data_IF_213475858900
#
_entry.id   IF_213475858900
#
_cell.length_a   1.000
_cell.length_b   1.000
_cell.length_c   1.000
_cell.angle_alpha   90.00
_cell.angle_beta   90.00
_cell.angle_gamma   90.00
#
_symmetry.space_group_name_H-M   'P 1'
#
loop_
_entity.id
_entity.type
_entity.pdbx_description
1 polymer ?
#
# COMPACT_ATOMS: atom_id res chain seq x y z
N UNK A 1 -0.44 16.32 -55.91
CA UNK A 1 0.99 16.62 -56.45
C UNK A 1 1.38 17.71 -56.14
N UNK A 2 2.03 17.60 -54.64
CA UNK A 2 2.78 18.64 -54.30
C UNK A 2 4.50 18.23 -53.63
N UNK A 3 5.44 18.41 -53.85
CA UNK A 3 6.41 17.50 -53.66
C UNK A 3 6.99 18.18 -52.27
N UNK A 4 7.69 16.94 -51.58
CA UNK A 4 8.57 16.79 -50.61
C UNK A 4 9.93 17.22 -50.74
N UNK A 5 11.03 18.77 -50.23
CA UNK A 5 12.33 18.28 -50.68
C UNK A 5 12.67 17.46 -49.31
N UNK A 6 13.04 16.32 -49.61
CA UNK A 6 14.47 15.56 -49.02
C UNK A 6 15.55 16.73 -48.14
N UNK A 7 15.97 16.99 -47.29
CA UNK A 7 16.93 17.06 -46.85
C UNK A 7 17.43 16.88 -45.07
N UNK A 8 17.52 15.67 -45.02
CA UNK A 8 18.12 15.14 -44.36
C UNK A 8 19.41 15.19 -43.81
N UNK A 9 20.08 16.69 -43.56
CA UNK A 9 21.94 16.21 -43.52
C UNK A 9 21.78 15.93 -42.58
N UNK A 10 23.13 14.49 -42.61
CA UNK A 10 23.62 13.75 -41.73
C UNK A 10 25.26 14.89 -41.40
N UNK A 11 24.97 15.79 -40.22
CA UNK A 11 25.64 16.46 -39.36
C UNK A 11 26.30 15.77 -38.16
N UNK A 12 27.49 15.71 -38.01
CA UNK A 12 27.93 14.73 -37.10
C UNK A 12 27.74 16.12 -35.72
N UNK A 13 27.00 14.27 -35.02
CA UNK A 13 26.34 14.38 -33.46
C UNK A 13 26.85 15.84 -32.71
N UNK A 14 26.95 16.87 -32.16
CA UNK A 14 27.30 17.94 -31.39
C UNK A 14 27.73 17.17 -29.97
N UNK A 15 28.54 17.75 -29.05
CA UNK A 15 29.11 17.05 -27.86
C UNK A 15 27.90 17.55 -27.14
N UNK A 16 26.84 17.29 -27.33
CA UNK A 16 25.91 17.89 -25.88
C UNK A 16 24.86 15.78 -25.77
N UNK A 17 25.46 15.11 -26.30
CA UNK A 17 24.80 13.59 -26.34
C UNK A 17 25.36 13.50 -24.69
N UNK A 18 26.19 13.57 -24.10
CA UNK A 18 27.02 13.11 -22.70
C UNK A 18 25.77 13.10 -21.63
N UNK A 19 25.51 11.94 -21.15
CA UNK A 19 24.84 11.53 -20.11
C UNK A 19 25.55 12.21 -18.90
N UNK A 20 26.57 12.74 -18.43
CA UNK A 20 27.34 13.43 -17.94
C UNK A 20 26.90 14.35 -17.19
N UNK A 21 25.94 15.23 -18.08
CA UNK A 21 25.62 16.76 -17.74
C UNK A 21 24.30 16.37 -17.20
N UNK A 22 23.26 15.90 -17.15
CA UNK A 22 22.59 15.59 -17.34
C UNK A 22 21.51 15.92 -15.52
N UNK A 23 20.49 16.57 -15.33
CA UNK A 23 20.43 16.76 -13.56
C UNK A 23 19.56 15.53 -13.11
N UNK A 24 19.52 14.45 -13.75
CA UNK A 24 18.76 13.44 -13.51
C UNK A 24 19.89 12.43 -13.36
N UNK A 25 19.54 11.26 -12.42
CA UNK A 25 20.83 9.85 -12.11
C UNK A 25 21.23 9.03 -13.48
N UNK A 26 21.99 9.10 -13.84
CA UNK A 26 22.15 7.71 -15.11
C UNK A 26 23.57 7.12 -15.06
N UNK A 27 23.30 5.85 -15.60
CA UNK A 27 24.10 4.84 -15.06
C UNK A 27 24.32 4.49 -16.79
N UNK A 28 25.39 4.29 -17.29
CA UNK A 28 25.48 3.68 -18.83
C UNK A 28 26.52 2.17 -18.08
N UNK A 29 25.75 1.21 -18.83
CA UNK A 29 25.82 -0.44 -18.66
C UNK A 29 26.56 -0.80 -20.25
N UNK A 30 27.41 -1.36 -20.36
CA UNK A 30 27.52 -2.55 -21.53
C UNK A 30 27.05 -3.53 -21.76
N UNK A 31 26.56 -4.26 -22.65
CA UNK A 31 25.97 -5.43 -22.57
C UNK A 31 26.49 -6.77 -21.91
N UNK A 32 27.53 -6.93 -20.93
CA UNK A 32 27.45 -7.81 -20.27
C UNK A 32 27.16 -7.17 -18.77
N UNK A 33 27.19 -5.97 -18.66
CA UNK A 33 26.10 -5.00 -17.38
C UNK A 33 27.68 -4.85 -16.08
N UNK A 34 28.72 -4.06 -17.07
CA UNK A 34 29.49 -3.90 -16.64
C UNK A 34 29.24 -1.83 -16.73
N UNK A 35 29.84 -1.40 -15.77
CA UNK A 35 29.58 -0.10 -15.26
C UNK A 35 30.62 0.96 -16.38
N UNK A 36 30.34 1.77 -17.45
CA UNK A 36 31.21 2.18 -18.55
C UNK A 36 31.22 3.07 -17.72
N UNK A 37 29.82 4.11 -17.59
CA UNK A 37 30.09 5.53 -17.06
C UNK A 37 28.59 5.80 -15.91
N UNK A 38 28.87 6.72 -15.16
CA UNK A 38 27.80 6.69 -13.92
C UNK A 38 28.00 8.78 -13.55
N UNK A 39 26.97 9.53 -13.86
CA UNK A 39 27.00 10.81 -14.02
C UNK A 39 27.26 11.18 -11.92
N UNK A 40 27.24 12.53 -11.66
CA UNK A 40 27.64 12.50 -10.45
C UNK A 40 25.86 12.93 -9.15
N UNK A 41 24.73 12.42 -9.71
CA UNK A 41 23.48 12.24 -9.30
C UNK A 41 23.22 10.83 -8.63
N UNK A 42 23.88 10.40 -9.67
CA UNK A 42 24.04 8.86 -9.80
C UNK A 42 24.77 8.18 -8.71
N UNK A 43 26.21 8.83 -8.85
CA UNK A 43 27.36 8.12 -7.91
C UNK A 43 27.03 8.44 -6.44
N UNK A 44 25.80 9.39 -6.51
CA UNK A 44 25.91 9.79 -5.13
C UNK A 44 24.97 8.90 -4.50
N UNK A 45 23.61 7.97 -5.52
CA UNK A 45 22.50 7.24 -4.86
C UNK A 45 22.96 6.05 -4.65
N UNK A 46 24.36 5.23 -6.08
CA UNK A 46 24.75 3.83 -6.10
C UNK A 46 26.07 4.05 -6.04
N UNK A 47 26.68 4.25 -4.48
CA UNK A 47 28.23 4.41 -4.49
C UNK A 47 28.93 3.07 -4.37
N UNK A 48 28.43 2.21 -5.14
CA UNK A 48 29.12 0.70 -5.06
C UNK A 48 28.89 1.11 -7.19
N UNK A 49 28.38 1.35 -7.30
CA UNK A 49 28.13 1.75 -9.24
C UNK A 49 29.58 2.39 -9.61
N UNK A 50 30.53 1.50 -9.75
CA UNK A 50 32.62 1.96 -10.26
C UNK A 50 32.88 1.63 -11.88
N UNK A 51 32.80 2.38 -12.18
CA UNK A 51 33.00 2.36 -14.15
C UNK A 51 34.58 1.45 -13.68
N UNK A 52 34.20 0.16 -14.78
CA UNK A 52 34.76 -0.82 -15.07
C UNK A 52 34.48 -2.28 -14.39
N UNK A 53 33.62 -1.80 -13.22
CA UNK A 53 32.92 -3.08 -12.31
C UNK A 53 31.45 -3.80 -12.66
N UNK A 54 31.23 -4.53 -12.61
CA UNK A 54 29.74 -5.16 -12.80
C UNK A 54 28.71 -4.71 -11.48
N UNK A 55 27.63 -4.22 -12.45
CA UNK A 55 26.54 -3.49 -11.45
C UNK A 55 26.04 -4.62 -10.64
N UNK A 56 26.57 -4.93 -9.24
CA UNK A 56 25.52 -5.55 -8.31
C UNK A 56 24.47 -5.11 -7.63
N UNK A 57 24.42 -3.67 -7.17
CA UNK A 57 23.71 -2.95 -6.49
C UNK A 57 22.86 -1.84 -7.04
N UNK A 58 21.22 -1.46 -7.33
CA UNK A 58 20.80 -2.45 -6.86
C UNK A 58 20.31 -3.59 -7.41
N UNK A 59 19.92 -5.10 -7.01
CA UNK A 59 20.09 -5.97 -7.63
C UNK A 59 18.48 -6.10 -9.08
N UNK A 60 17.54 -4.97 -8.55
CA UNK A 60 16.45 -5.43 -9.46
C UNK A 60 16.84 -4.27 -10.90
N UNK A 61 18.38 -3.57 -10.43
CA UNK A 61 18.34 -2.58 -12.11
C UNK A 61 19.48 -3.64 -12.59
N UNK A 62 20.21 -4.26 -12.01
CA UNK A 62 21.24 -5.09 -12.19
C UNK A 62 20.56 -6.72 -13.06
N UNK A 63 19.22 -7.33 -12.84
CA UNK A 63 18.40 -8.10 -13.45
C UNK A 63 17.76 -7.42 -14.19
N UNK A 64 17.37 -6.19 -14.51
CA UNK A 64 16.60 -5.64 -15.81
C UNK A 64 17.54 -5.45 -16.68
N UNK A 65 19.05 -5.33 -16.56
CA UNK A 65 19.95 -5.28 -17.53
C UNK A 65 20.14 -6.76 -18.22
N UNK A 66 20.50 -7.70 -17.58
CA UNK A 66 20.18 -9.13 -18.19
C UNK A 66 19.42 -9.59 -18.85
N UNK A 67 18.01 -9.15 -18.18
CA UNK A 67 16.72 -9.70 -18.60
C UNK A 67 15.58 -8.56 -18.57
N UNK A 68 15.84 -7.96 -20.23
CA UNK A 68 15.44 -6.76 -20.89
C UNK A 68 13.83 -6.83 -20.69
N UNK A 69 12.45 -6.69 -19.56
CA UNK A 69 11.31 -6.60 -19.27
C UNK A 69 10.22 -5.45 -19.47
N UNK A 70 9.53 -5.49 -18.65
CA UNK A 70 8.84 -4.47 -17.93
C UNK A 70 9.59 -3.60 -17.23
N UNK A 71 9.22 -2.01 -17.20
CA UNK A 71 10.11 -0.82 -16.52
C UNK A 71 10.45 -1.49 -15.04
N UNK A 72 11.58 -1.36 -15.11
CA UNK A 72 12.29 -1.76 -13.56
C UNK A 72 12.28 -0.89 -12.88
N UNK A 73 11.48 -1.02 -11.52
CA UNK A 73 11.49 -0.20 -10.55
C UNK A 73 11.52 -0.88 -9.40
N UNK A 74 12.30 -0.19 -7.67
CA UNK A 74 12.75 -0.83 -6.57
C UNK A 74 12.93 0.48 -5.81
N UNK A 75 13.55 -0.25 -4.70
CA UNK A 75 14.36 0.40 -3.50
C UNK A 75 15.83 1.05 -3.92
N UNK A 76 16.09 1.95 -3.25
CA UNK A 76 17.17 2.71 -3.50
C UNK A 76 17.96 3.11 -1.91
N UNK A 77 18.27 2.44 -1.14
CA UNK A 77 18.25 3.15 -0.08
C UNK A 77 16.65 3.33 0.74
N UNK A 78 16.49 4.70 1.40
CA UNK A 78 14.75 4.75 1.67
C UNK A 78 13.97 5.05 0.44
N UNK A 79 14.08 5.14 -0.55
CA UNK A 79 13.61 5.82 -1.74
C UNK A 79 13.16 4.85 -2.41
N UNK A 80 12.40 4.77 -3.35
CA UNK A 80 11.69 4.14 -4.29
C UNK A 80 11.93 4.66 -6.00
N UNK A 81 12.56 4.09 -7.20
CA UNK A 81 13.17 4.46 -8.01
C UNK A 81 12.40 3.86 -9.18
N UNK A 82 12.09 3.97 -10.69
CA UNK A 82 11.92 3.68 -11.69
C UNK A 82 13.31 4.05 -12.65
N UNK A 83 13.53 2.94 -13.14
CA UNK A 83 14.56 2.87 -14.33
C UNK A 83 14.06 3.01 -15.81
N UNK A 84 14.70 3.79 -16.79
CA UNK A 84 14.08 3.76 -18.23
C UNK A 84 15.48 3.37 -18.65
N UNK A 85 15.58 2.68 -19.77
CA UNK A 85 16.69 2.32 -20.85
C UNK A 85 16.82 3.19 -21.80
N UNK A 86 17.53 3.61 -22.61
CA UNK A 86 17.87 4.18 -23.38
C UNK A 86 19.28 3.76 -24.21
N UNK A 87 18.86 3.35 -25.36
CA UNK A 87 20.37 2.28 -26.15
C UNK A 87 21.30 3.17 -26.66
N UNK A 88 22.36 2.90 -26.28
CA UNK A 88 23.73 3.95 -27.05
C UNK A 88 24.18 3.09 -28.20
N UNK A 89 25.48 3.92 -28.84
CA UNK A 89 26.11 3.27 -29.61
C UNK A 89 26.88 2.31 -28.98
N UNK A 90 27.45 1.19 -29.74
CA UNK A 90 28.52 -0.19 -28.97
C UNK A 90 27.89 -0.50 -28.40
N UNK A 91 26.59 -0.48 -28.25
CA UNK A 91 26.06 -1.91 -27.20
C UNK A 91 25.80 -1.60 -25.87
N UNK A 92 25.93 0.09 -25.79
CA UNK A 92 25.22 0.07 -24.57
C UNK A 92 24.39 0.47 -24.40
N UNK A 93 24.02 0.85 -23.19
CA UNK A 93 22.31 1.08 -22.47
C UNK A 93 22.53 2.01 -21.44
N UNK A 94 22.41 3.32 -21.33
CA UNK A 94 21.80 4.13 -20.56
C UNK A 94 20.45 4.38 -20.05
N UNK A 95 20.59 3.81 -18.26
CA UNK A 95 19.71 3.57 -17.04
C UNK A 95 19.39 4.95 -16.88
N UNK A 96 18.49 5.16 -16.88
CA UNK A 96 17.38 7.04 -16.56
C UNK A 96 17.26 6.58 -15.14
N UNK A 97 17.29 6.70 -13.71
CA UNK A 97 16.70 6.74 -12.68
C UNK A 97 15.47 8.09 -12.04
N UNK A 98 14.83 7.83 -12.25
CA UNK A 98 13.31 8.69 -11.76
C UNK A 98 12.91 8.36 -9.97
N UNK A 99 13.20 9.27 -8.85
CA UNK A 99 12.75 8.95 -8.27
C UNK A 99 10.54 9.17 -8.06
N UNK A 100 10.43 8.11 -7.69
CA UNK A 100 8.85 7.77 -7.73
C UNK A 100 8.17 7.88 -6.21
N UNK A 101 9.23 8.31 -5.12
CA UNK A 101 9.05 8.03 -3.73
C UNK A 101 7.51 8.83 -3.46
N UNK A 102 7.57 10.10 -3.46
CA UNK A 102 6.11 11.04 -3.41
C UNK A 102 4.90 10.43 -3.84
N UNK A 103 5.00 10.00 -5.33
CA UNK A 103 4.20 9.65 -6.43
C UNK A 103 3.37 8.53 -5.50
N UNK A 104 4.89 7.46 -5.21
CA UNK A 104 4.12 6.51 -4.24
C UNK A 104 2.91 6.73 -2.65
N UNK A 105 4.09 7.53 -1.87
CA UNK A 105 3.52 7.64 -0.90
C UNK A 105 2.38 8.24 -0.91
N UNK A 106 1.90 9.45 -1.84
CA UNK A 106 0.34 9.74 -2.33
C UNK A 106 -0.68 8.94 -2.81
N UNK A 107 -0.17 8.02 -3.60
CA UNK A 107 -0.78 7.10 -3.84
C UNK A 107 -1.41 5.91 -2.84
N UNK A 108 -0.72 5.88 -2.12
CA UNK A 108 -0.74 4.97 -0.93
C UNK A 108 -1.77 5.30 -0.32
N UNK A 109 -1.28 6.67 0.22
CA UNK A 109 -2.36 7.26 1.43
C UNK A 109 -3.81 7.66 0.56
N UNK A 110 -3.81 7.92 -0.63
CA UNK A 110 -5.08 8.38 -1.35
C UNK A 110 -5.82 6.88 -1.09
N UNK A 111 -5.15 5.69 -1.39
CA UNK A 111 -5.86 4.28 -1.70
C UNK A 111 -6.42 4.22 -0.12
N UNK A 112 -5.65 4.35 0.89
CA UNK A 112 -5.67 4.14 2.44
C UNK A 112 -6.67 4.73 2.88
N UNK A 113 -6.93 6.28 2.28
CA UNK A 113 -8.28 7.37 2.93
C UNK A 113 -9.33 6.39 2.11
N UNK A 114 -9.38 6.41 0.43
CA UNK A 114 -10.92 5.93 -0.06
C UNK A 114 -10.72 4.58 0.37
N UNK A 115 -9.99 3.50 0.71
CA UNK A 115 -10.32 2.33 1.32
C UNK A 115 -11.24 3.07 3.11
N UNK A 116 -10.98 3.80 3.85
CA UNK A 116 -11.44 4.25 4.95
C UNK A 116 -13.10 4.66 4.50
N UNK A 117 -12.85 5.80 3.63
CA UNK A 117 -14.75 6.42 3.19
C UNK A 117 -15.48 5.12 2.47
N UNK A 118 -14.71 4.18 1.94
CA UNK A 118 -15.61 3.06 1.53
C UNK A 118 -16.44 2.16 2.50
N UNK A 119 -15.17 1.80 3.91
CA UNK A 119 -15.81 1.21 4.86
C UNK A 119 -16.79 2.22 5.30
N UNK A 120 -16.83 3.23 5.97
CA UNK A 120 -17.58 3.79 6.52
C UNK A 120 -18.91 3.79 5.99
N UNK A 121 -18.70 4.40 4.40
CA UNK A 121 -19.91 4.31 3.52
C UNK A 121 -21.16 3.40 3.64
N UNK A 122 -20.07 1.90 3.78
CA UNK A 122 -20.77 0.52 3.22
C UNK A 122 -21.40 0.18 4.97
N UNK A 123 -20.42 0.75 5.66
CA UNK A 123 -20.97 0.33 7.27
C UNK A 123 -22.36 1.38 7.63
N UNK A 124 -22.43 2.56 7.41
CA UNK A 124 -23.10 3.19 7.51
C UNK A 124 -24.32 2.75 7.28
N UNK A 125 -24.58 2.40 5.56
CA UNK A 125 -25.94 2.04 4.79
C UNK A 125 -26.35 1.11 5.73
N UNK A 126 -24.79 -0.05 5.62
CA UNK A 126 -26.27 -1.77 6.28
C UNK A 126 -26.54 -1.41 7.66
N UNK A 127 -25.86 -0.15 8.50
CA UNK A 127 -26.25 0.14 9.90
C UNK A 127 -27.88 0.66 9.74
N UNK A 128 -27.70 1.68 8.74
CA UNK A 128 -28.90 2.73 8.50
C UNK A 128 -30.57 1.88 8.03
N UNK A 129 -29.97 1.06 7.20
CA UNK A 129 -30.82 0.27 6.47
C UNK A 129 -31.89 -0.50 7.19
N UNK A 130 -31.68 -0.75 8.42
CA UNK A 130 -32.23 -1.62 9.61
C UNK A 130 -32.38 -0.70 10.98
N UNK A 131 -34.03 -0.49 10.57
CA UNK A 131 -34.76 -0.25 12.10
C UNK A 131 -35.28 -1.56 12.88
N UNK A 132 -34.04 -2.69 12.64
CA UNK A 132 -34.54 -3.88 13.38
C UNK A 132 -33.27 -3.99 14.45
N UNK A 133 -33.32 -3.77 15.39
CA UNK A 133 -32.25 -4.03 16.71
C UNK A 133 -31.28 -4.96 16.11
N UNK A 134 -32.06 -6.30 16.09
CA UNK A 134 -31.15 -7.58 16.11
C UNK A 134 -30.48 -7.64 14.40
N UNK A 135 -31.25 -7.44 13.20
CA UNK A 135 -30.08 -6.99 12.15
C UNK A 135 -29.46 -6.04 11.92
N UNK A 136 -29.39 -4.82 12.66
CA UNK A 136 -28.23 -3.91 13.28
C UNK A 136 -27.10 -4.51 14.26
N UNK A 137 -27.38 -5.65 14.89
CA UNK A 137 -26.62 -6.14 15.58
C UNK A 137 -25.87 -7.01 15.01
N UNK A 138 -26.20 -8.21 14.45
CA UNK A 138 -25.68 -8.81 12.99
C UNK A 138 -24.74 -8.61 12.42
N UNK A 139 -25.20 -6.86 11.28
CA UNK A 139 -24.13 -6.10 10.84
C UNK A 139 -22.57 -5.85 11.62
N UNK A 140 -23.04 -5.28 12.87
CA UNK A 140 -21.96 -4.69 13.63
C UNK A 140 -21.05 -5.92 13.87
N UNK A 141 -21.48 -6.77 14.38
CA UNK A 141 -20.59 -8.33 14.65
C UNK A 141 -19.73 -8.59 13.28
N UNK A 142 -20.65 -8.47 12.75
CA UNK A 142 -19.70 -9.04 11.03
C UNK A 142 -18.57 -7.97 10.90
N UNK A 143 -19.02 -6.76 10.57
CA UNK A 143 -18.10 -5.32 10.20
C UNK A 143 -16.89 -5.51 10.82
N UNK A 144 -17.55 -5.64 12.81
CA UNK A 144 -15.66 -5.86 13.59
C UNK A 144 -15.44 -7.63 13.00
N UNK A 145 -15.60 -8.65 12.85
CA UNK A 145 -15.11 -9.58 12.64
C UNK A 145 -14.51 -9.57 11.23
N UNK A 146 -14.70 -8.81 10.63
CA UNK A 146 -14.13 -9.06 9.01
C UNK A 146 -13.03 -7.66 9.36
N UNK A 147 -13.05 -6.92 10.09
CA UNK A 147 -11.78 -5.66 10.14
C UNK A 147 -11.03 -5.08 11.42
N UNK A 148 -11.32 -5.50 12.47
CA UNK A 148 -10.80 -5.37 14.09
C UNK A 148 -10.56 -6.75 14.69
N UNK A 149 -11.42 -7.98 14.72
CA UNK A 149 -10.33 -9.26 15.04
C UNK A 149 -11.24 -10.36 14.76
N UNK A 150 -10.65 -11.47 15.64
CA UNK A 150 -10.79 -12.49 14.51
C UNK A 150 -12.54 -13.17 15.10
N UNK A 151 -13.27 -12.42 16.13
CA UNK A 151 -14.18 -12.91 16.46
C UNK A 151 -14.90 -11.43 17.21
N UNK A 152 -16.44 -11.84 16.96
CA UNK A 152 -17.05 -10.21 17.44
C UNK A 152 -18.31 -10.71 18.49
N UNK A 153 -18.18 -10.37 19.79
CA UNK A 153 -19.74 -10.10 20.19
C UNK A 153 -20.34 -8.66 20.54
N UNK A 154 -21.79 -8.69 19.88
CA UNK A 154 -22.53 -7.41 20.49
C UNK A 154 -23.60 -7.81 21.38
N UNK A 155 -23.89 -6.85 21.72
CA UNK A 155 -24.66 -7.01 23.29
C UNK A 155 -25.48 -5.89 23.20
N UNK A 156 -26.71 -5.65 23.33
CA UNK A 156 -27.62 -4.44 23.37
C UNK A 156 -28.59 -4.92 24.42
N UNK A 157 -28.50 -3.66 25.37
CA UNK A 157 -29.08 -3.33 26.46
C UNK A 157 -31.04 -2.85 25.86
N UNK A 158 -32.23 -3.82 26.28
CA UNK A 158 -33.50 -3.64 26.03
C UNK A 158 -33.95 -3.21 27.39
N UNK A 159 -35.16 -2.92 27.37
CA UNK A 159 -35.56 -2.80 28.54
C UNK A 159 -36.47 -4.06 29.06
N UNK A 160 -35.71 -5.05 28.51
CA UNK A 160 -36.34 -6.78 28.97
C UNK A 160 -35.19 -7.12 29.95
N UNK A 161 -35.42 -8.05 30.93
CA UNK A 161 -34.31 -8.74 31.47
C UNK A 161 -33.21 -10.09 31.66
N UNK A 162 -33.78 -10.00 29.72
CA UNK A 162 -32.80 -10.43 29.10
C UNK A 162 -31.85 -9.54 28.21
N UNK A 163 -30.56 -9.70 27.62
CA UNK A 163 -30.26 -9.17 26.67
C UNK A 163 -29.73 -9.86 25.53
N UNK A 164 -30.19 -9.54 24.40
CA UNK A 164 -30.04 -9.70 23.23
C UNK A 164 -28.60 -9.53 22.95
N UNK A 165 -28.12 -11.04 22.54
CA UNK A 165 -26.82 -11.34 22.25
C UNK A 165 -26.33 -11.62 20.88
N UNK A 166 -26.00 -11.15 20.31
CA UNK A 166 -25.08 -11.65 18.35
C UNK A 166 -23.52 -11.74 18.54
N UNK A 167 -23.09 -13.41 18.24
CA UNK A 167 -21.74 -13.91 18.41
C UNK A 167 -21.35 -14.18 16.79
N UNK A 168 -20.29 -13.44 16.56
CA UNK A 168 -19.63 -13.66 15.40
C UNK A 168 -18.27 -14.55 15.08
N UNK A 169 -18.34 -15.54 15.07
CA UNK A 169 -17.11 -16.48 15.94
C UNK A 169 -16.32 -16.37 14.40
N UNK A 170 -14.77 -17.26 15.17
CA UNK A 170 -13.63 -17.19 13.68
C UNK A 170 -13.67 -18.05 12.72
N UNK A 171 -14.82 -18.94 12.75
CA UNK A 171 -15.36 -19.02 10.90
C UNK A 171 -16.58 -18.84 10.46
N UNK A 172 -16.83 -17.25 10.87
CA UNK A 172 -17.87 -16.69 10.52
C UNK A 172 -19.39 -17.15 10.57
N UNK A 173 -19.23 -17.61 11.19
CA UNK A 173 -20.84 -17.98 11.86
C UNK A 173 -21.37 -16.81 12.96
N UNK A 174 -22.65 -16.63 12.21
CA UNK A 174 -23.52 -15.93 13.13
C UNK A 174 -24.50 -16.58 14.04
N UNK A 175 -24.42 -16.30 15.45
CA UNK A 175 -25.11 -16.81 16.60
C UNK A 175 -25.98 -15.89 17.21
N UNK A 176 -27.13 -15.81 17.59
CA UNK A 176 -28.03 -15.48 18.20
C UNK A 176 -28.39 -15.99 19.33
N UNK A 177 -28.48 -15.29 20.44
CA UNK A 177 -28.86 -15.56 22.03
C UNK A 177 -29.33 -14.43 22.81
N UNK A 178 -30.13 -15.07 23.79
CA UNK A 178 -30.55 -14.27 24.84
C UNK A 178 -29.67 -14.57 26.11
N UNK A 179 -29.29 -13.51 26.76
CA UNK A 179 -28.62 -13.87 27.85
C UNK A 179 -29.37 -13.29 29.01
N UNK A 180 -29.86 -14.04 29.76
CA UNK A 180 -30.20 -13.82 31.58
C UNK A 180 -29.62 -13.83 32.71
N UNK A 181 -28.68 -12.99 31.95
CA UNK A 181 -27.31 -12.39 32.95
C UNK A 181 -27.59 -10.62 34.12
N UNK A 182 -27.53 -10.77 35.13
CA UNK A 182 -27.01 -9.31 35.63
C UNK A 182 -25.44 -8.88 34.92
N UNK A 183 -25.99 -7.49 34.22
CA UNK A 183 -24.87 -7.00 33.47
C UNK A 183 -23.60 -6.48 34.53
N UNK A 184 -24.33 -6.47 36.00
CA UNK A 184 -22.73 -6.15 36.98
C UNK A 184 -22.26 -7.44 37.38
N UNK A 185 -22.62 -8.75 36.83
CA UNK A 185 -22.01 -9.47 37.23
C UNK A 185 -20.91 -9.96 35.80
N UNK A 186 -20.42 -9.31 34.67
CA UNK A 186 -19.10 -9.08 33.78
C UNK A 186 -18.64 -7.91 34.09
N UNK A 187 -17.61 -7.90 34.92
CA UNK A 187 -16.56 -6.61 35.09
C UNK A 187 -16.49 -5.56 33.93
N UNK A 188 -17.35 -4.24 34.65
CA UNK A 188 -16.96 -3.21 32.60
C UNK A 188 -18.59 -3.45 32.46
N UNK A 189 -19.07 -4.57 32.38
CA UNK A 189 -20.23 -4.50 31.04
C UNK A 189 -21.54 -3.86 31.47
N UNK A 190 -21.89 -3.37 32.54
CA UNK A 190 -22.92 -2.36 33.35
C UNK A 190 -22.38 -1.01 32.85
N UNK A 191 -21.31 -0.46 33.23
CA UNK A 191 -20.41 0.51 32.66
C UNK A 191 -20.63 0.83 31.22
N UNK A 192 -20.09 -0.40 30.31
CA UNK A 192 -20.12 -0.24 29.00
C UNK A 192 -21.57 0.13 28.07
N UNK A 193 -22.69 -0.48 28.83
CA UNK A 193 -23.93 -0.65 28.78
C UNK A 193 -24.79 0.59 28.63
N UNK A 194 -23.74 1.31 29.42
CA UNK A 194 -24.57 2.73 29.77
C UNK A 194 -24.50 3.78 28.40
N UNK A 195 -23.42 3.29 28.15
CA UNK A 195 -23.15 4.31 26.49
C UNK A 195 -22.42 5.79 27.07
N UNK A 196 -22.74 6.45 28.30
CA UNK A 196 -22.48 7.52 28.87
C UNK A 196 -22.31 7.76 30.22
N UNK A 197 -20.78 8.60 30.25
CA UNK A 197 -19.73 9.16 29.32
C UNK A 197 -19.34 8.27 29.06
N UNK A 198 -18.22 8.25 28.27
CA UNK A 198 -17.51 7.01 27.20
C UNK A 198 -16.89 6.37 28.14
N UNK A 199 -16.93 5.31 28.24
CA UNK A 199 -15.86 4.44 29.42
C UNK A 199 -14.78 3.77 27.99
N UNK A 200 -13.47 4.21 28.50
CA UNK A 200 -12.29 3.88 27.79
C UNK A 200 -12.24 2.58 27.29
N UNK A 201 -11.68 1.92 26.27
CA UNK A 201 -11.67 0.57 25.70
C UNK A 201 -11.13 -0.23 27.10
N UNK A 202 -11.83 -1.18 27.77
CA UNK A 202 -11.09 -1.98 28.49
C UNK A 202 -11.22 -3.44 27.83
N UNK A 203 -10.19 -4.14 28.30
CA UNK A 203 -9.93 -5.35 27.86
C UNK A 203 -10.00 -6.11 28.97
N UNK A 204 -11.58 -6.97 28.37
CA UNK A 204 -12.31 -7.79 29.12
C UNK A 204 -11.84 -9.78 28.63
N UNK A 205 -11.10 -10.40 29.24
CA UNK A 205 -11.15 -11.94 29.15
C UNK A 205 -12.33 -12.21 28.03
N UNK A 206 -12.19 -12.92 27.14
CA UNK A 206 -12.85 -13.32 26.34
C UNK A 206 -13.75 -14.55 27.19
N UNK A 207 -13.11 -14.86 28.08
CA UNK A 207 -14.07 -16.27 28.64
C UNK A 207 -15.08 -15.76 29.72
N UNK A 208 -14.86 -14.63 30.19
CA UNK A 208 -15.70 -14.01 30.77
C UNK A 208 -16.81 -13.58 30.33
N UNK A 209 -17.08 -13.26 29.26
CA UNK A 209 -17.83 -12.69 28.22
C UNK A 209 -19.10 -13.86 28.23
N UNK A 210 -20.45 -13.72 28.06
CA UNK A 210 -21.68 -13.86 28.40
C UNK A 210 -22.02 -15.13 27.44
#
# INVERSE_FOLDING_TARGET
>A
MTTLPDDLGTGPATPADRPAAAPFPVVVLDASGHVVDVNAPAAALLPDARPGEPLTTPAWLAEAHRSPGAAPSGPVGDRFYAATASPLDGGLTAWWLRDETVQRTLTAELEAERRRTRFLAEASSALLASLNLERCMEVTARLAAEHLADAAVVIAQTGARRLPVVVRDQHGRVTRSSVAAAPESVPGLDEALQGFPPVPPRWIDPAAAP
#
